data_IF_785149396202
#
_entry.id   IF_785149396202
#
_cell.length_a   1.000
_cell.length_b   1.000
_cell.length_c   1.000
_cell.angle_alpha   90.00
_cell.angle_beta   90.00
_cell.angle_gamma   90.00
#
_symmetry.space_group_name_H-M   'P 1'
#
loop_
_entity.id
_entity.type
_entity.pdbx_description
1 polymer ?
#
# COMPACT_ATOMS: atom_id res chain seq x y z
N UNK A 1 -64.15 -31.31 -21.10
CA UNK A 1 -64.15 -32.03 -19.34
C UNK A 1 -62.96 -32.28 -19.25
N UNK A 2 -62.87 -31.27 -18.27
CA UNK A 2 -61.44 -31.64 -17.45
C UNK A 2 -60.30 -30.98 -17.38
N UNK A 3 -60.60 -29.50 -16.56
CA UNK A 3 -59.22 -28.81 -16.31
C UNK A 3 -58.34 -29.27 -14.96
N UNK A 4 -57.19 -29.17 -15.21
CA UNK A 4 -56.16 -29.43 -14.56
C UNK A 4 -55.37 -28.09 -14.32
N UNK A 5 -55.51 -27.61 -12.84
CA UNK A 5 -54.94 -26.37 -12.68
C UNK A 5 -53.71 -26.70 -12.32
N UNK A 6 -52.74 -25.87 -13.01
CA UNK A 6 -51.07 -25.62 -12.34
C UNK A 6 -51.05 -24.53 -11.20
N UNK A 7 -50.28 -24.70 -10.40
CA UNK A 7 -49.34 -24.11 -8.87
C UNK A 7 -48.82 -23.20 -9.89
N UNK A 8 -49.08 -21.71 -9.55
CA UNK A 8 -47.84 -20.92 -9.66
C UNK A 8 -47.12 -20.76 -8.33
N UNK A 9 -46.34 -21.18 -7.92
CA UNK A 9 -45.27 -20.62 -7.48
C UNK A 9 -44.68 -19.22 -7.60
N UNK A 10 -44.94 -18.45 -6.42
CA UNK A 10 -44.74 -16.85 -6.74
C UNK A 10 -43.30 -17.04 -5.45
N UNK A 11 -42.62 -16.73 -6.43
CA UNK A 11 -41.52 -16.24 -5.61
C UNK A 11 -41.54 -14.58 -5.33
N UNK A 12 -41.28 -14.90 -3.59
CA UNK A 12 -41.34 -13.70 -2.58
C UNK A 12 -40.10 -12.80 -2.71
N UNK A 13 -40.06 -11.52 -4.08
CA UNK A 13 -39.16 -10.89 -3.80
C UNK A 13 -39.52 -10.29 -2.02
N UNK A 14 -38.35 -10.45 -0.87
CA UNK A 14 -38.23 -9.43 -0.02
C UNK A 14 -37.18 -8.25 -0.46
N UNK A 15 -38.08 -7.17 -0.84
CA UNK A 15 -37.68 -5.77 -0.38
C UNK A 15 -37.17 -5.58 0.29
N UNK A 16 -35.79 -5.51 0.93
CA UNK A 16 -35.48 -4.88 2.26
C UNK A 16 -34.94 -3.38 1.44
N UNK A 17 -36.31 -2.95 2.62
CA UNK A 17 -36.83 -1.30 2.25
C UNK A 17 -35.63 -1.25 3.69
N UNK A 18 -34.32 -0.35 2.80
CA UNK A 18 -33.39 -0.02 3.62
C UNK A 18 -34.23 1.61 3.68
N UNK A 19 -34.43 1.59 4.78
CA UNK A 19 -34.89 3.19 5.83
C UNK A 19 -33.13 3.64 5.48
N UNK A 20 -33.14 4.65 4.51
CA UNK A 20 -31.60 5.82 4.38
C UNK A 20 -32.72 6.83 5.15
N UNK A 21 -32.25 6.90 6.52
CA UNK A 21 -32.25 7.98 7.70
C UNK A 21 -31.33 9.12 6.61
N UNK A 22 -31.89 9.77 6.02
CA UNK A 22 -31.21 10.76 4.91
C UNK A 22 -30.76 11.97 6.73
N UNK A 23 -29.74 11.19 7.21
CA UNK A 23 -29.11 12.54 8.65
C UNK A 23 -29.18 14.41 7.31
N UNK A 24 -30.21 14.94 7.66
CA UNK A 24 -29.75 16.15 7.02
C UNK A 24 -27.80 16.79 7.40
N UNK A 25 -27.30 17.20 6.38
CA UNK A 25 -26.36 17.60 6.47
C UNK A 25 -25.66 18.42 6.94
N UNK A 26 -26.53 18.99 7.78
CA UNK A 26 -26.59 20.19 8.93
C UNK A 26 -25.99 19.18 10.11
N UNK A 27 -26.29 18.22 10.21
CA UNK A 27 -25.98 17.19 11.30
C UNK A 27 -24.00 16.25 11.70
N UNK A 28 -23.73 16.77 10.91
CA UNK A 28 -22.74 16.05 10.52
C UNK A 28 -21.25 17.26 10.97
N UNK A 29 -20.56 16.59 12.29
CA UNK A 29 -20.41 17.91 12.58
C UNK A 29 -18.81 18.31 12.49
N UNK A 30 -18.13 18.96 12.47
CA UNK A 30 -17.09 20.11 11.03
C UNK A 30 -15.96 19.76 12.11
N UNK A 31 -16.43 19.31 13.08
CA UNK A 31 -14.88 18.99 14.40
C UNK A 31 -15.22 17.98 15.33
N UNK A 32 -14.25 17.75 16.20
CA UNK A 32 -15.03 16.62 17.07
C UNK A 32 -13.47 16.56 18.27
N UNK A 33 -14.32 17.04 19.49
CA UNK A 33 -13.67 17.49 20.80
C UNK A 33 -13.61 15.61 21.21
N UNK A 34 -12.21 15.18 21.73
CA UNK A 34 -11.74 13.89 22.62
C UNK A 34 -11.00 14.68 23.82
N UNK A 35 -10.38 13.95 24.69
CA UNK A 35 -10.06 14.56 26.06
C UNK A 35 -8.64 14.80 25.09
N UNK A 36 -7.69 14.32 24.61
CA UNK A 36 -6.29 14.42 24.07
C UNK A 36 -6.33 15.04 22.82
N UNK A 37 -7.17 15.34 21.96
CA UNK A 37 -6.72 16.09 20.39
C UNK A 37 -8.34 16.75 20.10
N UNK A 38 -8.52 17.59 19.22
CA UNK A 38 -9.51 17.98 18.74
C UNK A 38 -9.28 17.57 17.23
N UNK A 39 -10.09 17.53 16.57
CA UNK A 39 -10.44 17.22 14.73
C UNK A 39 -11.19 18.04 14.55
N UNK A 40 -10.60 18.73 13.07
CA UNK A 40 -11.07 19.64 12.45
C UNK A 40 -11.12 19.27 10.79
N UNK A 41 -12.23 19.26 10.48
CA UNK A 41 -12.69 19.42 8.83
C UNK A 41 -11.55 20.84 8.16
N UNK A 42 -10.88 20.42 7.52
CA UNK A 42 -10.30 21.75 7.03
C UNK A 42 -9.75 21.70 5.20
N UNK A 43 -10.04 23.13 4.64
CA UNK A 43 -9.89 22.63 3.18
C UNK A 43 -8.56 23.20 2.69
N UNK A 44 -8.06 22.42 2.23
CA UNK A 44 -6.35 22.75 1.42
C UNK A 44 -6.30 23.54 0.17
N UNK A 45 -5.15 24.43 0.24
CA UNK A 45 -4.98 24.81 -1.28
C UNK A 45 -6.05 25.86 -2.07
N UNK A 46 -5.64 26.20 -3.28
CA UNK A 46 -6.56 26.82 -4.13
C UNK A 46 -7.52 26.14 -4.76
N UNK A 47 -7.39 24.58 -4.59
CA UNK A 47 -8.46 23.89 -4.86
C UNK A 47 -9.29 23.15 -4.36
N UNK A 48 -9.06 23.80 -3.11
CA UNK A 48 -10.40 23.17 -1.52
C UNK A 48 -10.38 21.75 -1.56
N UNK A 49 -9.00 20.92 -1.23
CA UNK A 49 -8.90 19.65 -1.14
C UNK A 49 -9.38 19.32 0.37
N UNK A 50 -9.76 18.35 0.28
CA UNK A 50 -9.62 17.67 2.34
C UNK A 50 -8.93 17.25 2.95
N UNK A 51 -8.83 18.07 4.21
CA UNK A 51 -8.15 17.41 5.16
C UNK A 51 -8.78 17.20 6.59
N UNK A 52 -8.24 16.43 7.47
CA UNK A 52 -8.86 16.55 8.82
C UNK A 52 -7.43 16.78 9.40
N UNK A 53 -7.72 17.54 10.62
CA UNK A 53 -6.30 17.74 11.10
C UNK A 53 -6.40 18.12 12.56
N UNK A 54 -5.87 16.70 13.15
CA UNK A 54 -6.02 16.58 14.47
C UNK A 54 -4.77 17.40 14.93
N UNK A 55 -4.98 17.65 15.94
CA UNK A 55 -4.59 18.86 17.39
C UNK A 55 -4.89 18.39 18.62
N UNK A 56 -3.04 18.06 19.01
CA UNK A 56 -3.31 17.91 20.55
C UNK A 56 -3.77 19.02 21.15
N UNK A 57 -4.48 18.80 22.89
CA UNK A 57 -4.81 19.52 23.55
C UNK A 57 -3.64 19.83 24.15
N UNK A 58 -3.32 20.89 23.83
CA UNK A 58 -2.14 21.01 24.73
C UNK A 58 -0.81 21.23 24.51
N UNK A 59 -0.06 22.34 23.93
CA UNK A 59 1.71 21.92 23.42
C UNK A 59 2.07 21.12 24.46
N UNK A 60 2.90 20.08 23.54
CA UNK A 60 3.63 19.16 24.06
C UNK A 60 5.52 19.84 23.90
N UNK A 61 6.74 19.13 24.45
CA UNK A 61 7.38 19.69 23.94
C UNK A 61 7.97 19.96 22.57
N UNK A 62 7.23 18.94 21.80
CA UNK A 62 7.57 18.47 20.71
C UNK A 62 6.38 19.22 19.79
N UNK A 63 5.45 20.03 19.82
CA UNK A 63 4.44 20.48 19.18
C UNK A 63 4.81 21.22 17.73
N UNK A 64 6.12 21.67 17.88
CA UNK A 64 6.91 22.48 16.99
C UNK A 64 6.52 21.65 15.31
N UNK A 65 6.95 20.04 15.59
CA UNK A 65 6.86 19.29 14.67
C UNK A 65 5.40 19.17 14.35
N UNK A 66 5.18 18.73 12.66
CA UNK A 66 3.69 18.23 12.53
C UNK A 66 4.09 17.25 11.48
N UNK A 67 3.46 16.30 11.47
CA UNK A 67 2.99 15.26 10.25
C UNK A 67 1.91 15.40 9.47
N UNK A 68 2.15 15.42 8.00
CA UNK A 68 0.82 14.83 7.10
C UNK A 68 0.99 13.53 6.21
N UNK A 69 -0.13 12.90 6.96
CA UNK A 69 -0.66 11.24 6.60
C UNK A 69 -0.81 11.84 5.75
N UNK A 70 -0.80 10.39 4.70
CA UNK A 70 -0.97 10.16 3.13
C UNK A 70 -1.72 8.40 3.17
N UNK A 71 -2.78 8.32 2.83
CA UNK A 71 -2.77 7.17 2.13
C UNK A 71 -4.11 6.71 0.86
N UNK A 72 -3.95 6.31 -0.04
CA UNK A 72 -4.19 6.53 -1.28
C UNK A 72 -5.62 6.10 -1.56
N UNK A 73 -6.72 5.21 -0.87
CA UNK A 73 -7.85 4.54 -0.93
C UNK A 73 -8.53 4.54 0.58
N UNK A 74 -8.37 4.95 1.45
CA UNK A 74 -9.56 4.75 2.97
C UNK A 74 -9.95 5.93 3.37
N UNK A 75 -10.88 6.36 3.38
CA UNK A 75 -11.76 7.07 4.29
C UNK A 75 -11.45 7.60 5.60
N UNK A 76 -11.71 8.33 5.91
CA UNK A 76 -10.57 9.23 7.17
C UNK A 76 -11.19 8.33 8.82
N UNK A 77 -10.93 7.18 8.35
CA UNK A 77 -10.90 6.04 9.29
C UNK A 77 -9.99 5.88 10.73
N UNK A 78 -9.96 5.59 11.80
CA UNK A 78 -8.81 5.75 12.98
C UNK A 78 -7.75 5.26 12.50
N UNK A 79 -6.63 5.47 13.05
CA UNK A 79 -5.24 4.93 12.28
C UNK A 79 -4.26 6.32 13.19
N UNK A 80 -2.61 6.22 12.48
CA UNK A 80 -1.91 6.89 13.07
C UNK A 80 -1.67 8.31 13.85
N UNK A 81 -3.27 9.08 12.90
CA UNK A 81 -3.12 10.35 13.39
C UNK A 81 -3.83 10.58 14.61
N UNK A 82 -4.47 9.70 14.99
CA UNK A 82 -4.95 9.38 16.67
C UNK A 82 -4.23 9.33 17.27
N UNK A 83 -3.02 8.35 17.15
CA UNK A 83 -2.33 7.86 17.89
C UNK A 83 -1.14 8.73 17.92
N UNK A 84 -0.85 9.84 17.38
CA UNK A 84 0.49 11.18 17.02
C UNK A 84 -0.25 11.70 18.05
N UNK A 85 -1.53 12.63 17.56
CA UNK A 85 -2.29 13.66 18.40
C UNK A 85 -2.62 12.99 19.88
N UNK A 86 -2.60 11.98 20.07
CA UNK A 86 -2.70 11.95 21.95
C UNK A 86 -1.23 12.09 22.38
N UNK A 87 -0.05 11.97 21.32
CA UNK A 87 1.26 12.02 22.07
C UNK A 87 1.56 13.35 22.01
N UNK A 88 0.91 14.90 21.34
CA UNK A 88 1.20 16.02 20.93
C UNK A 88 1.59 16.54 20.58
N UNK A 89 1.57 15.59 18.96
CA UNK A 89 1.84 15.95 17.66
C UNK A 89 0.85 16.47 16.97
N UNK A 90 0.51 17.49 16.01
CA UNK A 90 -0.40 18.31 14.84
C UNK A 90 -0.18 17.16 13.85
N UNK A 91 -0.99 16.30 13.14
CA UNK A 91 -1.08 15.66 12.54
C UNK A 91 -2.79 15.99 11.41
N UNK A 92 -2.03 16.20 9.85
CA UNK A 92 -3.18 16.60 9.10
C UNK A 92 -3.51 15.17 8.27
N UNK A 93 -4.27 14.64 8.44
CA UNK A 93 -4.92 13.98 7.23
C UNK A 93 -5.27 13.57 6.03
N UNK A 94 -4.41 13.63 4.80
CA UNK A 94 -5.34 14.10 3.81
C UNK A 94 -5.33 12.68 3.13
N UNK A 95 -6.31 12.69 2.14
CA UNK A 95 -7.08 11.48 1.31
C UNK A 95 -6.91 11.78 0.15
N UNK A 96 -5.89 11.27 -0.56
CA UNK A 96 -5.50 11.95 -2.32
C UNK A 96 -6.02 11.17 -3.13
N UNK A 97 -7.28 11.81 -3.57
CA UNK A 97 -8.08 11.01 -4.64
C UNK A 97 -7.00 10.38 -6.17
N UNK A 98 -7.04 9.06 -5.74
CA UNK A 98 -5.94 8.02 -6.51
C UNK A 98 -6.98 7.51 -7.35
N UNK A 99 -7.86 7.28 -7.22
CA UNK A 99 -8.58 6.64 -7.99
C UNK A 99 -8.58 5.79 -9.17
N UNK A 100 -8.40 6.87 -9.86
CA UNK A 100 -8.32 6.85 -11.18
C UNK A 100 -7.32 6.92 -12.45
N UNK A 101 -6.16 7.86 -11.69
CA UNK A 101 -5.74 8.41 -13.04
C UNK A 101 -3.94 8.18 -12.97
N UNK A 102 -3.45 8.68 -11.68
CA UNK A 102 -2.16 8.32 -11.50
C UNK A 102 -1.90 9.05 -10.23
N UNK A 103 -0.34 8.33 -9.52
CA UNK A 103 0.24 8.95 -8.42
C UNK A 103 0.58 10.20 -8.15
N UNK A 104 0.33 10.90 -9.04
CA UNK A 104 0.89 12.48 -9.53
C UNK A 104 -0.28 13.15 -9.05
N UNK A 105 -1.73 12.99 -8.95
CA UNK A 105 -2.44 13.65 -8.23
C UNK A 105 -2.31 13.78 -6.65
N UNK A 106 -1.95 12.36 -5.93
CA UNK A 106 -1.81 12.42 -4.46
C UNK A 106 -0.32 13.36 -3.96
N UNK A 107 0.17 13.48 -5.01
CA UNK A 107 1.84 13.91 -4.73
C UNK A 107 1.07 15.64 -4.95
N UNK A 108 0.63 16.05 -5.33
CA UNK A 108 0.15 17.09 -5.44
C UNK A 108 -0.75 17.83 -4.15
N UNK A 109 -1.56 17.05 -3.66
CA UNK A 109 -2.32 17.23 -2.85
C UNK A 109 -1.29 17.09 -1.43
N UNK A 110 -0.32 16.27 -0.90
CA UNK A 110 0.90 15.70 0.10
C UNK A 110 1.04 17.50 0.07
N UNK A 111 1.61 18.10 -1.15
CA UNK A 111 2.33 19.11 -1.01
C UNK A 111 1.50 20.04 -0.39
N UNK A 112 0.31 20.30 -0.81
CA UNK A 112 -0.82 21.25 -0.46
C UNK A 112 -1.07 21.10 1.02
N UNK A 113 -0.93 19.64 1.39
CA UNK A 113 -0.95 19.89 2.85
C UNK A 113 0.64 20.02 3.82
N UNK A 114 1.27 19.57 3.25
CA UNK A 114 2.50 20.08 4.05
C UNK A 114 2.76 21.87 4.08
N UNK A 115 2.62 22.29 2.57
CA UNK A 115 2.02 24.15 3.17
C UNK A 115 1.25 24.88 3.74
N UNK A 116 0.03 23.79 3.73
CA UNK A 116 -0.50 24.06 4.92
C UNK A 116 -0.57 23.81 6.65
N UNK A 117 0.53 23.14 6.70
CA UNK A 117 0.78 22.97 8.06
C UNK A 117 1.85 23.68 8.69
N UNK A 118 2.30 24.35 7.51
CA UNK A 118 3.96 25.16 8.13
C UNK A 118 3.21 26.35 7.92
N UNK A 119 1.82 26.68 7.63
CA UNK A 119 0.90 28.00 7.59
C UNK A 119 0.94 27.78 9.69
N UNK A 120 0.42 26.99 10.47
CA UNK A 120 0.24 26.94 11.92
C UNK A 120 1.23 27.32 12.51
N UNK A 121 0.13 28.33 13.60
CA UNK A 121 1.26 28.66 14.60
C UNK A 121 2.22 27.75 15.46
N UNK A 122 3.34 28.02 15.44
CA UNK A 122 4.32 27.54 16.51
C UNK A 122 4.57 26.12 15.70
N UNK A 123 4.07 25.72 14.39
CA UNK A 123 5.08 24.67 13.48
C UNK A 123 6.32 24.81 12.94
N UNK A 124 7.10 24.96 13.22
CA UNK A 124 8.38 25.00 11.78
C UNK A 124 9.25 23.50 11.12
N UNK A 125 8.19 22.39 11.63
CA UNK A 125 8.89 21.15 11.10
C UNK A 125 7.75 20.19 10.42
N UNK A 126 7.32 19.97 9.39
CA UNK A 126 6.74 19.16 8.92
C UNK A 126 7.10 17.66 7.76
N UNK A 127 7.00 16.18 9.00
CA UNK A 127 7.05 15.62 8.07
C UNK A 127 5.91 14.53 6.82
N UNK A 128 6.35 14.20 6.15
CA UNK A 128 5.27 13.15 5.44
C UNK A 128 5.42 11.73 6.25
N UNK A 129 3.86 11.36 6.68
CA UNK A 129 3.76 10.18 7.03
C UNK A 129 2.93 8.97 6.02
N UNK A 130 3.32 7.90 5.97
CA UNK A 130 2.31 7.17 5.02
C UNK A 130 2.69 5.37 5.51
N UNK A 131 1.33 5.00 5.55
CA UNK A 131 1.03 3.75 6.02
C UNK A 131 0.84 2.91 4.85
N UNK A 132 1.23 1.68 4.61
CA UNK A 132 0.96 0.56 3.98
C UNK A 132 1.00 1.41 2.19
N UNK A 133 -0.22 1.61 1.58
CA UNK A 133 0.12 1.67 0.39
C UNK A 133 0.47 3.74 0.77
N UNK A 134 0.18 4.25 1.26
CA UNK A 134 0.58 5.04 1.64
C UNK A 134 1.99 5.97 1.56
N UNK A 135 2.87 4.63 2.07
CA UNK A 135 4.25 4.60 2.27
C UNK A 135 4.46 4.77 0.93
N UNK A 136 4.38 3.90 -0.11
CA UNK A 136 5.01 3.98 -1.00
C UNK A 136 5.26 5.98 -1.81
N UNK A 137 3.61 5.97 -1.89
CA UNK A 137 3.53 7.62 -1.99
C UNK A 137 4.29 8.15 -1.46
N UNK A 138 4.56 8.26 0.07
CA UNK A 138 5.12 9.29 0.65
C UNK A 138 6.86 8.78 0.46
N UNK A 139 7.05 7.87 0.07
CA UNK A 139 8.79 7.75 -0.60
C UNK A 139 8.49 8.42 -1.76
N UNK A 140 7.80 8.75 -2.74
CA UNK A 140 7.25 9.17 -3.97
C UNK A 140 7.34 10.54 -3.73
N UNK A 141 6.71 11.12 -3.19
CA UNK A 141 6.81 13.05 -3.24
C UNK A 141 8.03 13.30 -2.25
N UNK A 142 8.47 12.28 -1.27
CA UNK A 142 9.92 12.69 -0.44
C UNK A 142 10.87 12.69 -1.51
N UNK A 143 11.26 11.90 -2.51
CA UNK A 143 12.34 11.92 -3.89
C UNK A 143 12.18 13.14 -4.01
N UNK A 144 10.47 13.16 -4.66
CA UNK A 144 10.36 14.53 -5.88
C UNK A 144 10.42 15.82 -5.46
N UNK A 145 9.83 15.74 -3.96
CA UNK A 145 9.80 17.16 -3.67
C UNK A 145 11.89 17.58 -2.70
N UNK A 146 12.49 16.69 -2.85
CA UNK A 146 13.71 17.30 -2.75
C UNK A 146 14.24 17.13 -3.93
N UNK A 147 14.40 16.23 -4.89
CA UNK A 147 15.05 16.10 -5.75
C UNK A 147 14.58 16.60 -7.51
N UNK A 148 13.70 17.15 -7.27
CA UNK A 148 13.04 18.22 -8.24
C UNK A 148 12.15 16.94 -9.05
N UNK A 149 11.44 17.22 -10.42
CA UNK A 149 11.30 16.70 -11.57
C UNK A 149 12.20 15.54 -12.02
N UNK A 150 13.54 16.03 -11.68
CA UNK A 150 14.33 14.80 -13.03
C UNK A 150 14.35 14.07 -11.81
N UNK A 151 14.12 13.64 -10.47
CA UNK A 151 13.86 12.76 -9.79
C UNK A 151 12.72 11.27 -10.70
N UNK A 152 11.96 11.89 -11.11
CA UNK A 152 10.82 10.97 -11.77
C UNK A 152 11.14 10.99 -13.42
N UNK A 153 12.07 11.54 -13.97
CA UNK A 153 12.14 11.17 -15.35
C UNK A 153 13.36 10.00 -15.34
N UNK A 154 12.82 8.89 -16.27
CA UNK A 154 14.10 7.72 -16.16
C UNK A 154 13.61 7.26 -17.68
N UNK A 155 14.32 6.87 -18.53
CA UNK A 155 14.11 6.16 -19.81
C UNK A 155 13.18 5.17 -19.83
N UNK A 156 13.31 3.82 -18.91
CA UNK A 156 12.59 2.77 -18.27
C UNK A 156 11.40 2.90 -18.12
N UNK A 157 10.39 3.94 -17.53
CA UNK A 157 9.76 4.09 -17.25
C UNK A 157 8.27 3.36 -18.10
N UNK A 158 7.30 2.81 -18.11
CA UNK A 158 6.14 2.38 -18.65
C UNK A 158 5.08 3.36 -18.64
N UNK A 159 5.56 4.29 -18.16
CA UNK A 159 4.02 5.71 -18.09
C UNK A 159 5.29 7.24 -17.80
N UNK A 160 4.98 7.75 -18.83
CA UNK A 160 5.86 9.26 -18.56
C UNK A 160 5.51 9.88 -16.94
N UNK A 161 6.77 10.77 -16.84
CA UNK A 161 6.37 11.13 -15.34
C UNK A 161 5.86 12.50 -15.64
N UNK A 162 4.84 13.01 -15.19
CA UNK A 162 4.37 14.18 -15.34
C UNK A 162 4.75 15.32 -14.57
N UNK A 163 5.67 15.95 -15.50
CA UNK A 163 6.36 16.95 -14.55
C UNK A 163 5.87 17.72 -14.33
N UNK A 164 4.79 18.62 -14.37
CA UNK A 164 4.29 19.84 -14.00
C UNK A 164 3.59 19.47 -12.59
N UNK A 165 2.88 18.05 -12.48
CA UNK A 165 2.03 18.22 -11.24
C UNK A 165 3.23 17.69 -10.06
N UNK A 166 4.61 17.07 -10.53
CA UNK A 166 5.92 17.20 -9.45
C UNK A 166 6.64 18.02 -9.52
N UNK A 167 6.33 19.49 -9.97
CA UNK A 167 7.32 20.77 -9.89
C UNK A 167 6.46 21.53 -8.74
N UNK A 168 8.16 22.75 -8.20
CA UNK A 168 7.66 23.44 -7.05
C UNK A 168 6.70 22.46 -5.98
N UNK A 169 6.87 21.39 -5.57
CA UNK A 169 6.27 20.62 -4.73
C UNK A 169 7.37 20.87 -2.79
N UNK A 170 6.37 21.06 -2.20
CA UNK A 170 6.75 21.66 -0.33
C UNK A 170 7.76 20.41 -0.16
N UNK A 171 8.89 20.76 0.76
CA UNK A 171 9.86 19.93 1.24
C UNK A 171 9.73 19.35 2.60
N UNK A 172 9.53 18.26 2.76
CA UNK A 172 9.18 17.58 3.81
C UNK A 172 10.50 17.54 4.57
N UNK A 173 10.57 17.84 5.91
CA UNK A 173 11.64 17.64 6.91
C UNK A 173 12.23 16.22 7.10
N UNK A 174 11.23 15.52 6.90
CA UNK A 174 11.21 13.64 7.26
C UNK A 174 10.76 13.06 7.10
N UNK A 175 10.55 12.25 7.08
CA UNK A 175 9.38 10.50 6.36
C UNK A 175 9.45 9.71 7.50
N UNK A 176 7.97 9.45 7.65
CA UNK A 176 7.42 8.21 8.45
C UNK A 176 6.63 7.19 7.64
N UNK A 177 7.32 5.91 7.42
CA UNK A 177 7.01 5.10 6.41
C UNK A 177 6.89 3.71 7.20
N UNK A 178 5.17 3.31 7.37
CA UNK A 178 4.38 2.32 8.45
C UNK A 178 4.15 1.51 7.59
N UNK A 179 4.59 0.33 8.07
CA UNK A 179 4.58 -1.05 7.35
C UNK A 179 4.50 -1.25 5.82
N UNK A 180 5.36 -0.64 5.18
CA UNK A 180 5.37 0.23 3.85
C UNK A 180 4.78 -0.79 2.88
N UNK A 181 4.02 -0.63 2.13
CA UNK A 181 3.51 -1.41 0.82
C UNK A 181 4.21 -1.49 -0.17
N UNK A 182 4.87 -2.51 -0.79
CA UNK A 182 5.44 -2.73 -2.37
C UNK A 182 5.51 -2.28 -3.31
N UNK A 183 4.21 -1.24 -3.68
CA UNK A 183 3.46 -0.28 -4.95
C UNK A 183 3.83 -1.20 -6.18
N UNK A 184 3.80 -1.34 -7.08
CA UNK A 184 3.70 -2.27 -8.28
C UNK A 184 3.98 -3.58 -8.53
N UNK A 185 4.86 -3.76 -7.66
CA UNK A 185 5.86 -5.06 -7.43
C UNK A 185 4.17 -6.39 -6.45
N UNK A 186 3.34 -5.79 -6.00
CA UNK A 186 1.78 -6.30 -5.53
C UNK A 186 1.70 -6.74 -6.97
N UNK A 187 1.47 -6.52 -7.37
CA UNK A 187 0.97 -6.54 -9.03
C UNK A 187 1.37 -7.56 -9.61
N UNK A 188 2.37 -7.62 -9.70
CA UNK A 188 3.50 -8.60 -10.44
C UNK A 188 3.54 -9.99 -9.60
N UNK A 189 3.56 -9.66 -8.34
CA UNK A 189 3.45 -10.58 -7.32
C UNK A 189 2.51 -11.73 -7.72
N UNK A 190 1.17 -11.03 -7.68
CA UNK A 190 -0.09 -11.30 -7.44
C UNK A 190 -0.74 -12.21 -8.98
N UNK A 191 0.05 -11.86 -10.35
CA UNK A 191 -0.47 -12.45 -11.43
C UNK A 191 -0.65 -14.39 -11.10
N UNK A 192 -1.30 -14.57 -11.43
CA UNK A 192 -1.32 -16.04 -11.68
C UNK A 192 -1.17 -16.81 -12.89
N UNK A 193 0.06 -17.40 -13.04
CA UNK A 193 0.35 -17.96 -14.31
C UNK A 193 -0.51 -19.08 -14.79
N UNK A 194 -1.44 -19.72 -14.07
CA UNK A 194 -2.34 -20.61 -14.47
C UNK A 194 -3.48 -20.31 -15.20
N UNK A 195 -3.87 -18.84 -15.68
CA UNK A 195 -5.10 -18.14 -15.83
C UNK A 195 -4.42 -18.24 -18.09
N UNK A 196 -5.65 -18.45 -18.52
CA UNK A 196 -5.17 -18.31 -20.02
C UNK A 196 -6.95 -17.47 -20.10
N UNK A 197 -6.40 -16.24 -20.20
CA UNK A 197 -7.64 -15.47 -20.85
C UNK A 197 -8.48 -15.61 -19.18
N UNK A 198 -9.49 -15.88 -19.53
CA UNK A 198 -10.31 -15.81 -18.15
C UNK A 198 -10.58 -17.34 -17.40
N UNK A 199 -9.67 -17.97 -17.86
CA UNK A 199 -9.95 -19.45 -17.47
C UNK A 199 -8.14 -20.02 -16.94
N UNK A 200 -8.56 -20.61 -15.93
CA UNK A 200 -7.11 -21.03 -15.10
C UNK A 200 -7.32 -22.50 -15.79
N UNK A 201 -6.18 -22.86 -16.69
CA UNK A 201 -6.09 -23.45 -17.82
C UNK A 201 -4.80 -24.62 -17.65
N UNK A 202 -3.48 -23.77 -16.75
CA UNK A 202 -2.16 -24.49 -16.73
C UNK A 202 -2.28 -25.45 -15.11
N UNK A 203 -2.81 -26.28 -15.50
CA UNK A 203 -2.91 -27.16 -14.04
C UNK A 203 -2.02 -27.64 -13.45
N UNK A 204 -0.38 -27.78 -14.10
CA UNK A 204 0.95 -27.99 -13.74
C UNK A 204 1.29 -26.92 -13.12
N UNK A 205 0.82 -25.40 -13.27
CA UNK A 205 1.13 -24.36 -12.41
C UNK A 205 0.22 -23.97 -11.63
N UNK A 206 -0.77 -24.63 -11.18
CA UNK A 206 -1.62 -24.24 -10.01
C UNK A 206 -1.25 -24.53 -8.74
N UNK A 207 -0.89 -23.49 -8.33
CA UNK A 207 -0.42 -22.83 -6.71
C UNK A 207 -1.27 -23.50 -5.90
N UNK A 208 -2.68 -23.50 -6.00
CA UNK A 208 -3.78 -24.81 -5.20
C UNK A 208 -3.78 -25.57 -5.42
N UNK A 209 -3.07 -26.89 -6.09
CA UNK A 209 -3.16 -28.12 -6.35
C UNK A 209 -2.72 -28.37 -5.51
N UNK A 210 -2.66 -30.03 -4.51
CA UNK A 210 -2.07 -30.78 -3.98
C UNK A 210 -0.90 -31.23 -4.59
N UNK A 211 -0.99 -31.33 -6.00
CA UNK A 211 -0.13 -32.02 -6.86
C UNK A 211 1.31 -31.13 -6.60
N UNK A 212 0.90 -29.73 -6.39
CA UNK A 212 1.89 -28.79 -6.85
C UNK A 212 2.67 -28.73 -5.15
N UNK A 213 2.01 -29.43 -4.31
CA UNK A 213 2.75 -29.23 -2.78
C UNK A 213 1.46 -28.51 -1.77
N UNK A 214 0.39 -28.02 -2.34
CA UNK A 214 0.03 -26.89 -1.42
C UNK A 214 -1.28 -27.82 -0.49
N UNK A 215 -1.55 -27.66 0.88
CA UNK A 215 -2.20 -28.34 1.90
C UNK A 215 -3.71 -27.47 1.94
N UNK A 216 -4.73 -27.73 1.11
CA UNK A 216 -6.23 -27.40 1.26
C UNK A 216 -7.01 -27.51 2.62
N UNK A 217 -5.91 -28.07 3.60
CA UNK A 217 -6.76 -28.30 4.90
C UNK A 217 -6.05 -27.27 5.80
N UNK A 218 -4.75 -27.41 5.41
CA UNK A 218 -4.14 -26.40 6.22
C UNK A 218 -3.66 -24.93 5.63
N UNK A 219 -3.96 -24.68 4.55
CA UNK A 219 -3.85 -23.25 3.60
C UNK A 219 -2.54 -22.70 3.13
N UNK A 220 -2.12 -24.12 3.59
CA UNK A 220 -0.58 -23.63 3.10
C UNK A 220 0.10 -24.56 2.16
N UNK A 221 1.48 -24.17 2.02
CA UNK A 221 2.12 -25.28 0.93
C UNK A 221 3.63 -25.11 1.18
N UNK A 222 4.47 -26.12 0.62
CA UNK A 222 5.78 -26.67 0.78
C UNK A 222 5.79 -27.15 -0.69
N UNK A 223 5.86 -25.65 -1.74
CA UNK A 223 6.40 -26.15 -2.97
C UNK A 223 7.60 -26.21 -3.71
N UNK A 224 7.84 -27.66 -4.28
CA UNK A 224 9.53 -27.64 -4.89
C UNK A 224 10.33 -26.74 -5.59
N UNK A 225 11.56 -26.58 -5.28
CA UNK A 225 12.23 -25.57 -6.07
C UNK A 225 12.00 -25.23 -7.47
N UNK A 226 11.84 -26.40 -8.27
CA UNK A 226 11.56 -26.78 -9.58
C UNK A 226 10.14 -26.23 -10.11
N UNK A 227 8.89 -26.55 -9.09
CA UNK A 227 7.82 -25.60 -8.89
C UNK A 227 8.06 -24.40 -9.53
N UNK A 228 8.22 -23.99 -7.86
CA UNK A 228 8.47 -22.20 -7.91
C UNK A 228 9.32 -21.74 -8.90
N UNK A 229 10.48 -22.06 -9.47
CA UNK A 229 11.11 -21.96 -10.69
C UNK A 229 10.13 -21.55 -11.61
N UNK A 230 9.19 -22.68 -12.46
CA UNK A 230 8.73 -23.07 -13.64
C UNK A 230 7.52 -21.81 -12.88
N UNK A 231 6.94 -21.96 -12.02
CA UNK A 231 5.92 -20.53 -12.08
C UNK A 231 6.32 -18.94 -12.14
N UNK A 232 7.31 -18.91 -11.34
CA UNK A 232 8.18 -17.77 -11.54
C UNK A 232 8.41 -17.10 -13.16
N UNK A 233 8.42 -18.17 -14.09
CA UNK A 233 8.97 -17.75 -15.46
C UNK A 233 7.84 -17.88 -16.18
N UNK A 234 6.89 -18.59 -15.53
CA UNK A 234 5.58 -17.95 -16.35
C UNK A 234 4.82 -17.10 -15.89
N UNK A 235 5.18 -16.84 -14.25
CA UNK A 235 4.25 -15.20 -13.98
C UNK A 235 4.99 -14.12 -14.93
N UNK A 236 6.56 -14.38 -15.11
CA UNK A 236 7.26 -12.63 -15.70
C UNK A 236 6.97 -13.15 -17.31
N UNK A 237 6.59 -14.19 -17.94
CA UNK A 237 5.87 -13.96 -18.86
C UNK A 237 4.93 -13.60 -19.22
N UNK A 238 3.74 -14.23 -18.62
CA UNK A 238 2.38 -13.49 -18.66
C UNK A 238 1.93 -11.83 -18.06
N UNK A 239 3.24 -11.52 -16.99
CA UNK A 239 3.51 -10.01 -16.51
C UNK A 239 4.02 -8.89 -17.80
N UNK A 240 5.08 -9.47 -18.06
CA UNK A 240 5.13 -8.72 -19.16
C UNK A 240 4.67 -8.75 -20.72
N UNK A 241 4.29 -9.97 -20.89
CA UNK A 241 2.76 -10.40 -22.11
C UNK A 241 1.70 -8.52 -21.68
N UNK A 242 1.48 -8.70 -20.57
CA UNK A 242 0.26 -7.96 -20.30
C UNK A 242 0.74 -6.44 -20.30
N UNK A 243 1.70 -6.05 -19.74
CA UNK A 243 2.06 -5.09 -19.64
C UNK A 243 2.58 -4.62 -21.25
N UNK A 244 3.41 -5.22 -22.08
CA UNK A 244 3.51 -4.68 -23.56
C UNK A 244 1.94 -4.51 -24.44
N UNK A 245 1.29 -5.46 -24.00
CA UNK A 245 -0.40 -5.41 -24.68
C UNK A 245 -0.82 -3.92 -23.98
N UNK A 246 -0.72 -3.46 -23.11
CA UNK A 246 -1.13 -2.45 -22.64
C UNK A 246 -0.19 -0.77 -22.77
N UNK A 247 0.96 -0.89 -22.75
CA UNK A 247 1.68 -0.13 -23.98
C UNK A 247 0.82 0.14 -25.45
N UNK A 248 1.19 -1.15 -25.80
CA UNK A 248 0.49 -1.33 -27.42
C UNK A 248 -0.90 -0.40 -27.75
N UNK A 249 -1.85 -0.80 -26.76
CA UNK A 249 -3.15 -0.41 -26.56
C UNK A 249 -2.96 1.15 -26.04
N UNK A 250 -2.57 1.47 -25.78
CA UNK A 250 -2.80 2.75 -24.97
C UNK A 250 -2.36 3.70 -26.32
N UNK A 251 -0.73 3.07 -26.76
CA UNK A 251 -0.56 3.96 -28.04
C UNK A 251 -1.37 4.17 -29.45
N UNK A 252 -2.42 2.84 -29.29
CA UNK A 252 -2.77 2.88 -30.48
C UNK A 252 -4.33 4.20 -30.08
N UNK A 253 -4.75 4.26 -28.64
CA UNK A 253 -6.09 5.08 -28.34
C UNK A 253 -5.01 6.14 -28.83
N UNK A 254 -4.10 6.30 -28.19
CA UNK A 254 -3.57 8.12 -28.16
C UNK A 254 -3.35 8.35 -30.01
N UNK A 255 -3.21 7.10 -31.28
CA UNK A 255 -3.39 7.46 -32.41
C UNK A 255 -4.81 7.57 -32.85
N UNK A 256 -5.64 7.69 -32.06
CA UNK A 256 -7.24 7.65 -32.50
C UNK A 256 -7.88 6.71 -33.13
N UNK A 257 -6.43 5.43 -33.04
CA UNK A 257 -7.14 4.16 -33.75
C UNK A 257 -7.93 2.94 -32.35
N UNK A 258 -9.13 2.64 -32.64
CA UNK A 258 -9.78 1.56 -31.53
C UNK A 258 -10.97 2.52 -31.04
N UNK A 259 -11.95 1.97 -30.07
CA UNK A 259 -13.06 2.24 -30.18
C UNK A 259 -13.30 3.57 -28.75
N UNK A 260 -11.86 3.72 -28.41
CA UNK A 260 -11.80 4.93 -27.30
C UNK A 260 -11.28 5.51 -27.48
N UNK A 261 -11.39 7.10 -27.10
CA UNK A 261 -10.40 8.36 -27.45
C UNK A 261 -9.52 8.87 -26.51
N UNK A 262 -9.83 8.30 -25.42
CA UNK A 262 -8.86 9.24 -24.25
C UNK A 262 -8.02 8.04 -23.56
N UNK A 263 -8.62 7.08 -22.84
CA UNK A 263 -8.07 5.72 -22.20
C UNK A 263 -9.47 4.43 -22.77
N UNK A 264 -8.59 3.37 -22.10
CA UNK A 264 -9.16 1.89 -22.66
C UNK A 264 -9.54 1.17 -21.32
N UNK A 265 -10.32 0.73 -20.68
CA UNK A 265 -10.80 -0.40 -19.88
C UNK A 265 -9.56 -1.49 -19.85
N UNK A 266 -9.27 -1.98 -18.82
CA UNK A 266 -8.43 -3.10 -19.02
C UNK A 266 -8.68 -3.89 -17.84
N UNK A 267 -8.89 -5.37 -17.96
CA UNK A 267 -9.61 -5.73 -17.15
C UNK A 267 -8.16 -7.21 -17.06
N UNK A 268 -7.34 -7.55 -15.66
CA UNK A 268 -7.28 -8.68 -15.55
C UNK A 268 -7.17 -10.02 -15.05
N UNK A 269 -7.94 -10.85 -15.58
CA UNK A 269 -8.10 -12.33 -15.02
C UNK A 269 -7.05 -12.85 -14.09
N UNK A 270 -7.37 -13.38 -13.24
CA UNK A 270 -6.64 -14.19 -12.00
C UNK A 270 -5.20 -13.21 -11.58
N UNK A 271 -6.08 -12.17 -11.42
CA UNK A 271 -4.95 -10.93 -11.06
C UNK A 271 -5.76 -10.04 -9.82
N UNK A 272 -5.21 -9.56 -8.72
CA UNK A 272 -5.71 -8.94 -7.85
C UNK A 272 -4.75 -8.33 -7.15
N UNK A 273 -5.13 -7.13 -7.05
CA UNK A 273 -4.25 -5.67 -6.66
C UNK A 273 -4.43 -5.62 -5.47
N UNK A 274 -4.99 -6.84 -4.29
CA UNK A 274 -4.75 -6.94 -3.21
C UNK A 274 -4.07 -7.86 -2.09
N UNK A 275 -3.67 -7.55 -0.96
CA UNK A 275 -3.22 -8.44 -0.10
C UNK A 275 -3.54 -9.95 -0.06
N UNK A 276 -4.75 -10.23 -0.70
CA UNK A 276 -5.25 -11.65 -0.98
C UNK A 276 -5.04 -12.25 -2.34
N UNK A 277 -4.52 -11.61 -3.15
CA UNK A 277 -4.04 -12.03 -4.52
C UNK A 277 -3.12 -12.87 -4.36
N UNK A 278 -3.13 -13.90 -5.47
CA UNK A 278 -2.36 -15.32 -5.16
C UNK A 278 -1.07 -14.94 -5.62
N UNK A 279 -0.06 -15.66 -4.33
CA UNK A 279 1.36 -15.79 -4.80
C UNK A 279 1.64 -16.64 -3.52
N UNK A 280 3.04 -17.56 -4.03
CA UNK A 280 3.75 -18.86 -3.73
C UNK A 280 4.07 -17.96 -1.99
N UNK A 281 4.34 -16.87 -1.96
CA UNK A 281 4.37 -16.63 -0.68
C UNK A 281 3.81 -15.92 0.04
N UNK A 282 2.19 -15.84 0.06
CA UNK A 282 1.24 -16.27 0.48
C UNK A 282 0.93 -17.43 1.42
N UNK A 283 1.18 -18.59 0.59
CA UNK A 283 0.51 -19.53 1.51
C UNK A 283 1.96 -20.62 1.74
N UNK A 284 3.20 -20.82 1.00
CA UNK A 284 4.26 -20.83 1.80
C UNK A 284 5.32 -19.80 2.16
N UNK A 285 4.53 -19.87 3.86
CA UNK A 285 5.26 -18.72 4.52
C UNK A 285 6.56 -18.60 4.92
N UNK A 286 7.35 -19.41 4.56
CA UNK A 286 8.91 -19.30 4.75
C UNK A 286 9.66 -18.57 3.40
N UNK A 287 8.71 -18.00 2.09
CA UNK A 287 9.23 -17.14 1.84
C UNK A 287 8.57 -15.65 2.19
N UNK A 288 9.96 -14.87 1.92
CA UNK A 288 9.77 -13.39 2.51
C UNK A 288 9.61 -13.73 4.12
N UNK A 289 10.61 -14.30 5.02
CA UNK A 289 10.51 -14.71 5.86
C UNK A 289 10.99 -13.86 6.66
N UNK A 290 11.89 -13.76 6.92
CA UNK A 290 12.66 -12.66 7.56
C UNK A 290 13.85 -11.46 6.80
N UNK A 291 14.42 -10.71 7.66
CA UNK A 291 15.28 -10.09 7.27
C UNK A 291 17.13 -10.47 6.77
N UNK A 292 17.52 -9.66 5.93
CA UNK A 292 18.77 -10.23 5.61
C UNK A 292 19.97 -10.25 6.93
N UNK A 293 19.74 -8.67 7.67
CA UNK A 293 20.46 -8.33 8.65
C UNK A 293 19.07 -8.04 9.85
N UNK A 294 20.47 -7.72 11.15
CA UNK A 294 19.75 -7.53 12.27
C UNK A 294 19.40 -6.31 11.89
N UNK A 295 17.87 -6.18 12.98
CA UNK A 295 17.17 -4.80 13.08
C UNK A 295 16.43 -4.62 14.23
N UNK A 296 16.18 -3.43 14.92
CA UNK A 296 15.42 -3.45 16.03
C UNK A 296 14.10 -3.73 16.23
N UNK A 297 13.93 -4.37 17.01
CA UNK A 297 12.70 -4.99 17.43
C UNK A 297 12.04 -4.77 18.54
N UNK A 298 10.71 -4.02 18.68
CA UNK A 298 9.99 -3.55 19.47
C UNK A 298 9.52 -5.51 20.59
N UNK A 299 10.27 -5.78 20.98
CA UNK A 299 9.23 -6.72 21.90
C UNK A 299 8.32 -7.19 22.97
N UNK A 300 7.48 -8.01 22.86
CA UNK A 300 6.36 -8.02 23.90
C UNK A 300 6.05 -7.91 25.46
N UNK A 301 7.44 -7.87 25.98
CA UNK A 301 8.04 -7.53 27.18
C UNK A 301 8.46 -6.33 27.67
N UNK A 302 8.20 -5.29 26.35
CA UNK A 302 8.47 -3.81 25.93
C UNK A 302 9.92 -3.54 26.52
N UNK A 303 10.96 -4.64 26.07
CA UNK A 303 12.11 -4.96 25.74
C UNK A 303 12.21 -4.26 24.05
N UNK A 304 13.85 -3.93 23.61
CA UNK A 304 14.37 -4.02 22.72
C UNK A 304 15.36 -4.75 22.32
N UNK A 305 15.21 -5.08 21.06
CA UNK A 305 16.41 -6.56 20.60
C UNK A 305 17.27 -6.45 19.33
N UNK A 306 18.09 -6.34 19.06
CA UNK A 306 18.64 -6.17 17.95
C UNK A 306 18.57 -7.76 17.06
N UNK A 307 18.14 -7.85 16.42
CA UNK A 307 17.87 -8.99 15.79
C UNK A 307 17.71 -9.67 14.58
N UNK A 308 17.63 -10.87 13.38
CA UNK A 308 17.09 -11.02 12.40
C UNK A 308 15.82 -10.91 12.91
N UNK A 309 14.59 -10.21 11.91
CA UNK A 309 13.62 -9.99 12.10
C UNK A 309 12.76 -10.88 11.17
N UNK A 310 11.75 -11.94 11.77
CA UNK A 310 11.34 -13.11 11.42
C UNK A 310 9.95 -12.07 11.16
N UNK A 311 8.68 -13.18 10.10
CA UNK A 311 7.63 -13.03 9.78
C UNK A 311 6.84 -13.91 10.88
N UNK A 312 6.11 -13.40 11.55
CA UNK A 312 5.27 -14.45 12.29
C UNK A 312 4.01 -14.86 12.03
N UNK A 313 4.02 -14.13 10.56
CA UNK A 313 2.22 -14.17 9.48
C UNK A 313 2.13 -15.74 10.02
N UNK A 314 0.45 -15.66 10.07
CA UNK A 314 -0.03 -16.82 9.77
C UNK A 314 -0.37 -17.21 8.22
N UNK A 315 -0.55 -18.06 7.52
CA UNK A 315 -0.63 -18.82 6.52
C UNK A 315 -2.37 -17.95 5.84
N UNK A 316 -2.46 -17.33 5.10
CA UNK A 316 -3.79 -17.07 4.14
C UNK A 316 -4.51 -17.73 4.56
N UNK A 317 -5.91 -17.28 4.84
CA UNK A 317 -7.32 -18.03 5.18
C UNK A 317 -7.53 -18.64 3.33
N UNK A 318 -7.63 -20.22 3.56
CA UNK A 318 -7.86 -20.76 2.15
C UNK A 318 -9.16 -20.50 1.70
N UNK A 319 -10.12 -20.20 2.17
CA UNK A 319 -11.42 -19.93 1.82
C UNK A 319 -11.13 -18.60 1.03
N UNK A 320 -10.44 -17.41 1.67
CA UNK A 320 -10.40 -16.40 0.99
C UNK A 320 -9.35 -16.52 -0.86
N UNK A 321 -8.28 -17.49 -0.55
CA UNK A 321 -7.44 -18.34 -1.95
C UNK A 321 -8.46 -18.40 -2.94
N UNK A 322 -9.70 -19.16 -2.61
CA UNK A 322 -10.31 -20.31 -3.50
C UNK A 322 -11.03 -19.41 -3.93
N UNK A 323 -11.56 -18.21 -3.70
CA UNK A 323 -12.71 -17.01 -4.45
C UNK A 323 -11.77 -16.84 -5.19
N UNK A 324 -10.69 -16.63 -5.48
CA UNK A 324 -10.08 -16.22 -6.98
C UNK A 324 -10.10 -16.63 -8.16
N UNK A 325 -10.84 -16.52 -9.04
CA UNK A 325 -11.03 -17.23 -10.55
C UNK A 325 -12.50 -16.24 -10.84
N UNK A 326 -12.99 -15.61 -10.21
CA UNK A 326 -14.49 -15.15 -11.00
C UNK A 326 -14.01 -13.79 -11.71
N UNK A 327 -14.20 -13.25 -12.98
CA UNK A 327 -14.23 -11.84 -13.53
C UNK A 327 -15.02 -10.78 -12.43
N UNK A 328 -16.03 -11.01 -11.88
CA UNK A 328 -16.26 -9.86 -10.93
C UNK A 328 -15.21 -9.63 -9.77
N UNK A 329 -14.85 -10.54 -9.25
CA UNK A 329 -14.30 -10.21 -7.91
C UNK A 329 -12.83 -10.54 -7.76
N UNK A 330 -12.33 -11.10 -9.09
CA UNK A 330 -10.84 -11.50 -8.95
C UNK A 330 -10.14 -10.82 -10.42
N UNK A 331 -10.63 -9.94 -10.43
CA UNK A 331 -9.70 -9.48 -12.43
C UNK A 331 -9.35 -7.73 -11.46
N UNK A 332 -7.99 -7.82 -11.95
CA UNK A 332 -7.93 -6.52 -11.70
C UNK A 332 -8.73 -5.22 -12.23
N UNK A 333 -9.34 -4.54 -12.63
CA UNK A 333 -10.47 -3.81 -13.18
C UNK A 333 -9.85 -2.15 -13.29
N UNK A 334 -8.86 -1.63 -14.32
CA UNK A 334 -8.52 -0.45 -14.55
C UNK A 334 -8.90 0.47 -16.17
N UNK A 335 -8.46 1.80 -15.71
CA UNK A 335 -7.78 1.83 -17.47
C UNK A 335 -6.45 1.88 -17.61
N UNK A 336 -5.93 2.00 -19.10
CA UNK A 336 -4.68 1.44 -19.41
C UNK A 336 -3.94 2.27 -18.51
N UNK A 337 -4.07 3.81 -18.36
CA UNK A 337 -2.94 4.79 -17.80
C UNK A 337 -3.09 4.28 -16.95
N UNK A 338 -3.94 3.98 -15.77
CA UNK A 338 -4.39 3.93 -14.63
C UNK A 338 -3.10 2.51 -13.97
N UNK A 339 -3.38 1.63 -14.41
CA UNK A 339 -2.32 -0.16 -14.90
C UNK A 339 -0.93 0.57 -15.10
N UNK A 340 -0.79 1.07 -16.07
CA UNK A 340 0.62 1.50 -16.12
C UNK A 340 1.91 2.56 -15.36
N UNK A 341 0.41 3.46 -15.00
CA UNK A 341 1.59 4.36 -13.93
C UNK A 341 1.36 3.83 -11.89
N UNK A 342 0.18 3.31 -11.78
CA UNK A 342 0.17 2.83 -10.48
C UNK A 342 1.13 1.26 -10.21
N UNK A 343 0.40 0.27 -11.28
CA UNK A 343 0.44 -0.90 -10.96
C UNK A 343 1.35 -1.96 -11.97
N UNK A 344 1.83 -1.40 -13.01
CA UNK A 344 2.93 -1.76 -13.51
C UNK A 344 3.85 -1.74 -13.15
N UNK A 345 4.96 -3.06 -13.52
CA UNK A 345 6.57 -2.92 -13.30
C UNK A 345 6.73 -4.46 -14.33
N UNK A 346 7.85 -4.27 -14.72
CA UNK A 346 8.72 -5.55 -15.68
C UNK A 346 8.96 -5.75 -14.48
N UNK A 347 9.25 -7.24 -14.96
CA UNK A 347 10.33 -8.50 -14.80
C UNK A 347 11.06 -8.61 -15.54
N UNK A 348 11.53 -9.55 -14.78
CA UNK A 348 13.01 -10.13 -16.18
C UNK A 348 12.69 -12.04 -15.60
N UNK A 349 13.95 -12.76 -16.54
CA UNK A 349 14.08 -14.22 -16.74
C UNK A 349 14.35 -14.49 -14.99
N UNK A 350 14.94 -13.66 -14.11
CA UNK A 350 15.72 -13.87 -13.23
C UNK A 350 14.87 -13.39 -12.08
N UNK A 351 13.08 -13.02 -12.22
CA UNK A 351 12.76 -13.03 -11.49
C UNK A 351 12.05 -14.44 -10.14
N UNK A 352 12.40 -14.17 -9.21
CA UNK A 352 12.09 -15.06 -8.07
C UNK A 352 11.85 -14.45 -6.60
N UNK A 353 11.07 -15.10 -5.89
CA UNK A 353 10.79 -14.70 -4.41
C UNK A 353 11.45 -15.52 -3.28
N UNK A 354 12.59 -15.43 -2.74
CA UNK A 354 13.43 -16.20 -1.55
C UNK A 354 12.79 -15.58 -0.25
N UNK A 355 12.89 -16.37 0.73
CA UNK A 355 12.72 -16.42 2.22
C UNK A 355 13.42 -15.04 2.67
N UNK A 356 14.48 -14.05 1.98
CA UNK A 356 14.54 -12.99 2.33
C UNK A 356 14.75 -11.99 1.19
N UNK A 357 14.33 -12.19 -0.31
CA UNK A 357 14.69 -11.31 -0.93
C UNK A 357 13.58 -11.32 -2.34
N UNK A 358 13.30 -10.25 -3.09
CA UNK A 358 12.47 -10.42 -4.69
C UNK A 358 13.36 -9.80 -5.13
N UNK A 359 14.03 -10.62 -6.40
CA UNK A 359 14.79 -10.92 -7.48
C UNK A 359 14.17 -10.48 -9.01
N UNK A 360 15.17 -9.78 -9.87
CA UNK A 360 14.35 -10.24 -11.11
C UNK A 360 13.26 -8.56 -11.42
N UNK A 361 13.37 -8.00 -11.19
CA UNK A 361 12.24 -6.32 -10.75
C UNK A 361 13.48 -5.91 -11.61
N UNK A 362 13.06 -5.27 -12.67
CA UNK A 362 13.74 -3.65 -13.43
C UNK A 362 12.43 -1.97 -12.39
N UNK A 363 13.34 -1.99 -11.11
CA UNK A 363 12.69 -1.39 -10.37
C UNK A 363 12.74 0.35 -10.73
N UNK A 364 13.40 0.66 -12.35
CA UNK A 364 13.59 1.38 -12.80
C UNK A 364 12.28 2.28 -13.77
N UNK A 365 11.41 1.07 -14.11
CA UNK A 365 10.39 0.68 -15.23
C UNK A 365 9.22 1.74 -14.46
N UNK A 366 8.41 1.65 -13.21
CA UNK A 366 7.93 2.16 -12.57
C UNK A 366 7.86 3.29 -11.88
N UNK A 367 7.51 4.81 -11.99
CA UNK A 367 7.67 6.05 -11.45
C UNK A 367 7.11 5.45 -9.77
N UNK A 368 6.11 4.84 -9.06
CA UNK A 368 5.52 4.56 -7.72
C UNK A 368 6.38 3.29 -7.40
N UNK A 369 7.59 3.14 -7.99
CA UNK A 369 8.94 2.22 -7.54
C UNK A 369 9.46 2.49 -6.04
N UNK A 370 9.19 2.09 -5.10
CA UNK A 370 9.39 2.19 -3.44
C UNK A 370 11.26 2.53 -3.21
N UNK A 371 11.64 1.42 -4.28
CA UNK A 371 12.96 1.42 -3.88
C UNK A 371 13.84 2.10 -4.65
N UNK A 372 13.78 2.58 -5.65
CA UNK A 372 14.26 3.95 -6.73
C UNK A 372 13.72 5.20 -5.83
N UNK A 373 12.69 5.24 -5.35
CA UNK A 373 12.31 6.72 -4.92
C UNK A 373 12.98 6.63 -3.37
N UNK A 374 13.35 5.61 -2.45
CA UNK A 374 13.93 5.78 -1.57
C UNK A 374 15.57 6.26 -1.95
N UNK A 375 16.47 5.64 -3.28
CA UNK A 375 17.53 6.24 -3.38
C UNK A 375 17.37 7.91 -3.12
N UNK A 376 16.32 8.49 -3.48
CA UNK A 376 16.68 10.05 -3.24
C UNK A 376 15.99 10.56 -2.26
N UNK A 377 15.59 9.41 -1.32
CA UNK A 377 15.78 10.40 0.37
C UNK A 377 16.46 11.04 1.17
N UNK A 378 16.80 12.28 1.11
CA UNK A 378 18.07 12.23 2.11
C UNK A 378 17.52 12.87 3.45
N UNK A 379 16.35 13.08 3.87
CA UNK A 379 15.66 13.40 4.84
C UNK A 379 16.17 12.64 5.99
N UNK A 380 15.55 12.59 7.61
CA UNK A 380 15.70 11.68 8.40
C UNK A 380 14.10 10.85 8.06
N UNK A 381 14.34 9.48 8.73
CA UNK A 381 13.51 8.70 7.76
C UNK A 381 13.38 7.50 8.90
N UNK A 382 11.98 6.85 9.18
CA UNK A 382 12.14 5.92 10.20
C UNK A 382 10.99 4.80 8.64
N UNK A 383 11.42 3.73 9.14
CA UNK A 383 10.48 2.29 8.67
C UNK A 383 10.26 1.85 9.62
N UNK A 384 9.11 1.50 9.76
CA UNK A 384 8.34 0.26 10.82
C UNK A 384 7.63 -0.51 10.26
N UNK A 385 8.13 -1.90 10.90
CA UNK A 385 7.62 -3.06 10.29
C UNK A 385 6.20 -3.71 11.15
N UNK A 386 5.45 -4.33 10.73
CA UNK A 386 5.12 -5.43 11.95
C UNK A 386 4.88 -7.57 11.28
N UNK A 387 5.53 -7.52 12.36
CA UNK A 387 6.01 -9.37 12.32
C UNK A 387 4.72 -10.01 11.86
N UNK A 388 3.39 -9.92 12.69
CA UNK A 388 2.29 -10.85 12.25
C UNK A 388 2.19 -10.52 10.75
N UNK A 389 2.82 -9.62 9.64
CA UNK A 389 2.83 -9.50 8.62
C UNK A 389 3.97 -9.19 7.20
N UNK A 390 3.59 -9.79 6.01
CA UNK A 390 4.03 -9.93 5.38
C UNK A 390 5.32 -9.21 4.79
N UNK A 391 5.16 -7.58 5.21
CA UNK A 391 6.08 -6.62 4.76
C UNK A 391 7.28 -6.59 5.72
N UNK A 392 7.76 -7.49 6.00
CA UNK A 392 8.96 -7.58 7.26
C UNK A 392 10.10 -7.23 5.78
N UNK A 393 10.16 -8.39 5.01
CA UNK A 393 11.52 -7.89 3.72
C UNK A 393 10.87 -7.25 3.19
N UNK A 394 10.23 -6.83 2.62
CA UNK A 394 10.11 -5.55 1.53
C UNK A 394 10.64 -4.39 2.46
N UNK A 395 10.01 -4.22 3.37
CA UNK A 395 10.18 -3.12 4.39
C UNK A 395 12.04 -2.77 4.30
N UNK A 396 12.38 -4.00 4.49
CA UNK A 396 13.78 -4.11 4.53
C UNK A 396 14.50 -3.44 3.42
N UNK A 397 13.75 -4.11 2.35
CA UNK A 397 14.97 -4.00 0.92
C UNK A 397 14.59 -2.28 0.54
N UNK A 398 13.29 -1.87 0.79
CA UNK A 398 13.17 -0.21 0.76
C UNK A 398 14.16 0.44 1.95
N UNK A 399 14.86 0.55 2.84
CA UNK A 399 14.98 0.68 4.04
C UNK A 399 16.58 0.75 3.56
N UNK A 400 17.27 -0.42 3.14
CA UNK A 400 18.33 -0.58 2.68
C UNK A 400 18.55 0.47 1.31
N UNK A 401 17.64 0.80 0.53
CA UNK A 401 18.19 1.52 -0.35
C UNK A 401 17.92 3.66 -0.35
N UNK A 402 17.32 3.30 1.15
CA UNK A 402 17.33 5.07 1.45
C UNK A 402 18.59 5.40 1.81
N UNK A 403 19.06 6.50 1.23
CA UNK A 403 20.02 7.29 0.71
C UNK A 403 20.07 8.18 2.29
N UNK A 404 19.35 8.53 3.08
CA UNK A 404 19.24 9.58 4.58
C UNK A 404 20.59 8.51 5.13
N UNK A 405 21.52 9.55 5.86
CA UNK A 405 22.25 9.10 6.96
C UNK A 405 21.61 8.88 8.04
N UNK A 406 20.49 9.64 8.86
CA UNK A 406 19.77 9.31 9.87
C UNK A 406 18.66 8.33 9.66
N UNK A 407 18.53 7.55 9.67
CA UNK A 407 17.47 6.35 9.45
C UNK A 407 17.25 5.03 10.40
N UNK A 408 16.10 4.70 10.31
CA UNK A 408 16.27 4.33 11.48
C UNK A 408 15.24 2.78 10.54
N UNK A 409 14.74 1.57 10.72
CA UNK A 409 14.25 0.39 11.00
C UNK A 409 13.85 -0.20 12.34
N UNK A 410 12.43 -0.46 12.18
CA UNK A 410 11.99 -0.88 13.76
C UNK A 410 10.82 -1.80 13.49
N UNK A 411 11.00 -3.11 14.17
CA UNK A 411 9.51 -4.27 13.76
C UNK A 411 9.03 -3.92 14.93
N UNK A 412 7.81 -4.10 14.89
CA UNK A 412 6.75 -4.28 16.30
C UNK A 412 6.53 -5.94 16.25
N UNK A 413 7.12 -7.16 17.29
CA UNK A 413 6.81 -7.98 17.88
C UNK A 413 4.84 -8.13 17.74
N UNK A 414 4.49 -8.95 17.17
CA UNK A 414 3.41 -9.73 17.20
C UNK A 414 1.78 -8.64 16.81
N UNK A 415 2.65 -7.40 16.09
CA UNK A 415 1.63 -6.66 15.52
C UNK A 415 1.07 -6.83 13.96
N UNK A 416 0.07 -7.00 13.41
CA UNK A 416 -0.86 -7.14 12.40
C UNK A 416 -0.56 -5.74 11.46
N UNK A 417 -1.02 -5.77 10.00
CA UNK A 417 -0.49 -4.63 9.38
C UNK A 417 -1.43 -3.19 9.95
N UNK A 418 -2.61 -3.29 10.79
CA UNK A 418 -3.66 -2.69 11.09
C UNK A 418 -3.18 -2.14 12.91
N UNK A 419 -1.90 -2.46 13.27
CA UNK A 419 -1.29 -2.63 14.53
C UNK A 419 -1.92 -3.29 15.38
N UNK A 420 -2.88 -3.46 15.65
CA UNK A 420 -2.93 -4.68 16.53
C UNK A 420 -2.42 -5.96 16.43
N UNK A 421 -2.74 -6.63 17.88
CA UNK A 421 -1.98 -8.18 17.71
C UNK A 421 -2.13 -9.20 17.34
N UNK A 422 -1.66 -9.88 16.72
CA UNK A 422 -2.13 -11.17 15.97
C UNK A 422 -2.97 -12.42 17.16
N UNK A 423 -2.08 -11.88 18.49
CA UNK A 423 -2.60 -13.01 19.56
C UNK A 423 -2.32 -12.26 20.68
N UNK A 424 -3.25 -12.74 21.92
CA UNK A 424 -3.19 -11.91 23.51
C UNK A 424 -2.09 -11.92 23.87
N UNK A 425 -0.87 -12.50 23.47
CA UNK A 425 0.34 -12.14 24.43
C UNK A 425 1.45 -11.59 23.78
N UNK A 426 0.79 -10.92 23.17
CA UNK A 426 1.79 -9.54 22.07
C UNK A 426 1.32 -8.54 23.07
N UNK A 427 0.22 -8.02 23.57
CA UNK A 427 0.04 -7.05 24.70
C UNK A 427 -0.43 -6.17 23.89
N UNK A 428 -0.37 -4.87 23.73
CA UNK A 428 -0.83 -3.62 23.23
C UNK A 428 0.27 -2.84 22.21
N UNK A 429 0.42 -3.77 21.35
CA UNK A 429 1.44 -3.40 19.75
C UNK A 429 1.26 -2.16 19.51
N UNK A 430 0.00 -2.09 19.43
CA UNK A 430 -0.18 -0.59 19.22
C UNK A 430 0.23 0.89 19.50
N UNK A 431 0.16 0.80 20.90
CA UNK A 431 0.63 1.79 21.62
C UNK A 431 2.39 1.21 21.99
N UNK A 432 2.95 0.26 21.63
CA UNK A 432 3.99 0.39 22.10
C UNK A 432 4.98 0.65 20.21
N UNK A 433 4.26 0.30 19.71
CA UNK A 433 4.72 1.41 18.00
C UNK A 433 4.38 3.01 17.93
N UNK A 434 3.45 2.98 18.53
CA UNK A 434 3.46 4.82 18.35
C UNK A 434 4.12 5.44 19.36
N UNK A 435 4.30 4.74 20.64
CA UNK A 435 5.39 5.17 21.64
C UNK A 435 6.64 5.69 20.95
N UNK A 436 7.14 4.35 20.14
CA UNK A 436 8.48 4.37 19.47
C UNK A 436 8.69 5.51 18.47
N UNK A 437 7.36 6.15 17.56
CA UNK A 437 7.32 6.91 16.79
C UNK A 437 7.39 7.64 17.38
N UNK A 438 6.34 8.34 18.42
CA UNK A 438 6.55 9.69 18.80
C UNK A 438 7.84 9.78 19.87
N UNK A 439 8.61 8.94 20.58
CA UNK A 439 9.99 8.89 20.66
C UNK A 439 11.30 9.14 19.91
N UNK A 440 11.05 8.92 18.60
CA UNK A 440 12.14 9.02 17.57
C UNK A 440 11.47 10.32 16.72
N UNK A 441 10.70 10.90 16.96
CA UNK A 441 10.16 12.01 16.63
C UNK A 441 11.01 13.20 17.10
N UNK A 442 10.74 12.65 18.18
CA UNK A 442 11.40 13.61 20.01
C UNK A 442 12.62 13.47 20.10
N UNK A 443 13.24 13.11 19.44
CA UNK A 443 14.94 12.84 19.43
C UNK A 443 15.54 13.83 19.40
N UNK A 444 16.34 14.50 20.25
CA UNK A 444 17.05 15.77 20.44
C UNK A 444 17.60 15.90 19.36
N UNK A 445 17.68 17.14 19.11
CA UNK A 445 18.60 17.59 17.39
C UNK A 445 18.33 16.78 16.10
N UNK A 446 17.04 16.04 16.49
CA UNK A 446 16.37 15.55 14.75
C UNK A 446 16.12 16.37 13.79
N UNK A 447 14.91 17.17 14.76
CA UNK A 447 14.08 18.21 13.69
C UNK A 447 14.21 19.77 14.84
#
# INVERSE_FOLDING_TARGET
MGLKSGLLTALGFLACSATTHATDAADVPGSLDTARYHVEYVKLGAENLDGLLYEPKGPGPHSHIALVSVFPRAGFGPGAPEELASRGYSVLKIQPYVEHDSPYDGIAEASAGIAYMRTLPGIDRVLIMGHSGGAHLAAFYTNVALNGPKACQRPALLYPCDVKKVSHLAKPDGAVLLDPGVGPINTALSIDPAYVGDKRAHTDLDMFSPANGYDPKAGTAVYSPEFLKRYYAAQTARNMTIVNSAIGRLKAVQQGKGNFSKDEPLAIPGMFNDVNGPSPSKTQVSLLSHTKQPHLVLKADDSMAQEVVHSIRPPVDPEAQQLVGSLCCYSLNYSLRAYLANDAIRTTKEFAVTDDDIVGIDWNSSVDSPIVNAQGITVPTLVLVNTCYRLVVTGEILFNHIAAKDKTYVAIEGALHGFAPCRPEYGDTKKRGFDFVANWLGKTGRF
#
